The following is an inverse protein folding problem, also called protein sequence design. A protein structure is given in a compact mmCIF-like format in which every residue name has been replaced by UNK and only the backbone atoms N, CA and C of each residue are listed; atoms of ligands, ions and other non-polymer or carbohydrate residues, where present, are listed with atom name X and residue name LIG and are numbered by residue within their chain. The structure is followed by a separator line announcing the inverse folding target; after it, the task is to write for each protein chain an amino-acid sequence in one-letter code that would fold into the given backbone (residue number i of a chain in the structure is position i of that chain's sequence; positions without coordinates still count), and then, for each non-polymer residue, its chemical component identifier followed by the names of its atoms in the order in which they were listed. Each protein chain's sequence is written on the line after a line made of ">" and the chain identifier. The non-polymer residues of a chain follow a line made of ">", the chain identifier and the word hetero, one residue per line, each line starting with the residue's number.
data_IF_665787982097
#
_entry.id   IF_665787982097
#
_cell.length_a   1.000
_cell.length_b   1.000
_cell.length_c   1.000
_cell.angle_alpha   90.00
_cell.angle_beta   90.00
_cell.angle_gamma   90.00
#
_symmetry.space_group_name_H-M   'P 1'
#
loop_
_entity.id
_entity.type
_entity.pdbx_description
1 polymer ?
#
# COMPACT_ATOMS: atom_id res chain seq x y z
N UNK A 1 -20.09 1.78 13.41
CA UNK A 1 -19.82 2.52 12.41
C UNK A 1 -19.82 1.50 11.08
N UNK A 2 -20.94 2.26 10.39
CA UNK A 2 -20.98 1.61 8.94
C UNK A 2 -19.90 2.07 7.95
N UNK A 3 -19.65 3.09 7.86
CA UNK A 3 -18.79 4.47 7.17
C UNK A 3 -17.81 5.22 7.89
N UNK A 4 -16.43 5.43 7.15
CA UNK A 4 -15.60 6.39 6.97
C UNK A 4 -16.12 8.14 6.42
N UNK A 5 -16.37 8.06 5.49
CA UNK A 5 -17.10 9.36 4.32
C UNK A 5 -15.94 9.53 3.42
N UNK A 6 -14.88 8.77 3.19
CA UNK A 6 -14.41 9.66 1.76
C UNK A 6 -14.80 8.89 0.60
N UNK A 7 -15.66 8.20 0.40
CA UNK A 7 -16.14 7.38 -0.99
C UNK A 7 -17.88 7.95 -0.61
N UNK A 8 -18.28 8.71 -1.81
CA UNK A 8 -19.56 9.12 -2.25
C UNK A 8 -20.79 7.18 -2.11
N UNK A 9 -21.65 8.09 -1.54
CA UNK A 9 -22.36 7.01 -1.05
C UNK A 9 -23.11 6.13 -2.05
N UNK A 10 -23.39 6.51 -3.28
CA UNK A 10 -24.17 5.78 -4.35
C UNK A 10 -22.33 4.98 -4.84
N UNK A 11 -21.75 4.93 -4.99
CA UNK A 11 -20.98 3.61 -4.97
C UNK A 11 -20.61 2.78 -4.05
N UNK A 12 -20.85 3.39 -2.65
CA UNK A 12 -21.05 2.27 -1.51
C UNK A 12 -22.50 1.33 -1.78
N UNK A 13 -23.24 1.46 -2.79
CA UNK A 13 -24.92 1.61 -2.87
C UNK A 13 -25.33 -0.27 -3.00
N UNK A 14 -23.97 -1.18 -3.32
CA UNK A 14 -23.69 -2.80 -3.48
C UNK A 14 -23.10 -3.31 -2.21
N UNK A 15 -22.39 -2.44 -1.76
CA UNK A 15 -21.68 -2.81 -0.63
C UNK A 15 -22.33 -3.11 0.68
N UNK A 16 -22.32 -4.30 1.32
CA UNK A 16 -22.92 -4.41 2.67
C UNK A 16 -22.66 -3.12 3.81
N UNK A 17 -23.40 -2.74 4.24
CA UNK A 17 -22.91 -1.84 5.33
C UNK A 17 -21.86 -1.97 6.31
N UNK A 18 -21.87 -3.18 7.09
CA UNK A 18 -20.62 -3.84 7.62
C UNK A 18 -19.20 -3.17 7.35
N UNK A 19 -19.14 -3.81 5.81
CA UNK A 19 -17.88 -3.01 5.44
C UNK A 19 -17.62 -1.95 4.48
N UNK A 20 -18.39 -1.31 4.69
CA UNK A 20 -18.46 0.34 4.01
C UNK A 20 -16.77 0.54 4.64
N UNK A 21 -16.68 1.13 5.93
CA UNK A 21 -15.44 1.70 6.59
C UNK A 21 -14.51 0.80 6.39
N UNK A 22 -14.21 -0.46 6.10
CA UNK A 22 -13.03 -1.03 5.43
C UNK A 22 -12.49 -1.33 4.42
N UNK A 23 -13.53 -1.13 2.95
CA UNK A 23 -13.21 -0.46 2.38
C UNK A 23 -12.73 0.71 1.79
N UNK A 24 -13.92 1.86 2.32
CA UNK A 24 -13.28 2.64 2.33
C UNK A 24 -11.56 3.16 2.61
N UNK A 25 -11.06 2.59 4.08
CA UNK A 25 -10.26 2.42 4.04
C UNK A 25 -8.90 1.96 3.21
N UNK A 26 -9.50 0.61 2.23
CA UNK A 26 -8.57 0.16 1.45
C UNK A 26 -8.57 1.33 0.49
N UNK A 27 -8.99 2.06 -0.15
CA UNK A 27 -9.40 3.06 -1.13
C UNK A 27 -8.24 4.50 -0.44
N UNK A 28 -8.71 4.51 0.86
CA UNK A 28 -7.63 5.65 1.11
C UNK A 28 -6.39 5.50 1.34
N UNK A 29 -6.10 4.18 1.48
CA UNK A 29 -4.47 4.11 1.63
C UNK A 29 -3.99 4.00 -0.35
N UNK A 30 -4.68 3.34 -0.98
CA UNK A 30 -4.43 3.68 -2.29
C UNK A 30 -4.35 4.87 -3.04
N UNK A 31 -5.37 5.95 -2.18
CA UNK A 31 -5.12 7.18 -2.71
C UNK A 31 -3.78 8.20 -1.74
N UNK A 32 -3.63 7.84 -0.72
CA UNK A 32 -2.56 7.91 -0.14
C UNK A 32 -1.13 8.02 -1.14
N UNK A 33 -0.98 6.51 -1.49
CA UNK A 33 -0.50 6.01 -2.46
C UNK A 33 0.20 6.81 -3.84
N UNK A 34 -1.19 7.00 -4.21
CA UNK A 34 -1.17 8.06 -5.91
C UNK A 34 -0.94 9.31 -5.44
N UNK A 35 -1.24 9.57 -4.49
CA UNK A 35 -1.30 11.27 -4.01
C UNK A 35 0.64 11.61 -3.63
N UNK A 36 1.09 10.45 -3.24
CA UNK A 36 2.56 10.29 -3.19
C UNK A 36 3.08 10.18 -4.38
N UNK A 37 2.78 9.46 -5.12
CA UNK A 37 3.12 9.40 -6.21
C UNK A 37 3.28 10.87 -7.69
N UNK A 38 1.82 11.15 -7.66
CA UNK A 38 1.78 12.43 -8.15
C UNK A 38 2.83 13.50 -7.62
N UNK A 39 3.03 13.47 -6.50
CA UNK A 39 3.78 14.91 -5.76
C UNK A 39 5.08 14.38 -6.14
N UNK A 40 5.52 13.28 -6.39
CA UNK A 40 7.10 12.64 -6.90
C UNK A 40 7.34 12.89 -8.58
N UNK A 41 6.32 12.94 -9.08
CA UNK A 41 6.37 12.95 -10.36
C UNK A 41 6.53 14.84 -10.77
N UNK A 42 5.47 15.75 -10.14
CA UNK A 42 5.38 17.07 -9.97
C UNK A 42 6.73 17.53 -9.45
N UNK A 43 7.85 17.04 -8.49
CA UNK A 43 8.89 17.60 -8.05
C UNK A 43 10.22 17.06 -8.95
N UNK A 44 9.94 16.30 -10.25
CA UNK A 44 11.11 15.84 -10.95
C UNK A 44 11.70 14.69 -9.97
N UNK A 45 11.32 14.06 -9.06
CA UNK A 45 12.23 13.34 -8.35
C UNK A 45 13.15 12.14 -8.58
N UNK A 46 12.46 11.84 -9.91
CA UNK A 46 13.09 10.80 -10.23
C UNK A 46 14.02 11.25 -11.21
N UNK A 47 14.55 12.44 -11.77
CA UNK A 47 15.31 12.64 -12.61
C UNK A 47 17.07 12.90 -11.93
N UNK A 48 17.89 12.73 -12.68
CA UNK A 48 18.81 12.24 -13.02
C UNK A 48 19.44 13.37 -13.51
N UNK A 49 20.32 14.49 -12.89
CA UNK A 49 21.27 15.43 -13.48
C UNK A 49 22.79 14.73 -13.84
N UNK A 50 23.32 15.08 -14.67
CA UNK A 50 24.67 14.53 -14.98
C UNK A 50 25.17 15.93 -15.60
N UNK A 51 26.18 16.16 -15.72
CA UNK A 51 27.24 17.86 -16.32
C UNK A 51 27.88 17.59 -16.74
N UNK A 52 27.89 17.71 -18.32
CA UNK A 52 29.28 17.06 -19.18
C UNK A 52 30.15 18.24 -19.22
N UNK A 53 31.33 17.89 -19.61
CA UNK A 53 32.63 18.62 -19.01
C UNK A 53 33.06 19.40 -20.16
N UNK A 54 32.97 18.77 -21.57
CA UNK A 54 33.21 19.13 -22.83
C UNK A 54 32.78 19.16 -23.86
N UNK A 55 33.18 19.14 -24.78
CA UNK A 55 32.53 19.45 -26.04
C UNK A 55 32.45 17.59 -26.86
N UNK A 56 33.67 16.90 -26.39
CA UNK A 56 33.96 16.03 -26.58
C UNK A 56 33.44 14.81 -26.22
N UNK A 57 32.76 15.28 -24.84
CA UNK A 57 31.52 14.23 -24.22
C UNK A 57 29.82 14.61 -24.68
N UNK A 58 30.03 15.68 -25.69
CA UNK A 58 28.86 16.26 -25.73
C UNK A 58 28.84 15.12 -27.06
N UNK A 59 29.66 15.26 -27.66
CA UNK A 59 30.14 14.25 -29.01
C UNK A 59 29.79 13.04 -28.89
N UNK A 60 30.60 12.58 -27.70
CA UNK A 60 30.72 10.75 -27.31
C UNK A 60 28.71 10.52 -26.70
N UNK A 61 27.98 11.41 -26.16
CA UNK A 61 26.48 11.41 -25.80
C UNK A 61 25.91 11.69 -26.83
N UNK A 62 25.78 11.73 -27.82
CA UNK A 62 25.08 12.08 -29.46
C UNK A 62 25.61 10.98 -30.33
N UNK A 63 26.55 10.67 -29.90
CA UNK A 63 26.91 9.62 -31.13
C UNK A 63 26.43 7.99 -30.11
N UNK A 64 25.87 8.14 -28.83
CA UNK A 64 25.89 6.67 -28.16
C UNK A 64 24.47 6.63 -28.28
N UNK A 65 24.27 4.51 -28.37
CA UNK A 65 22.81 4.93 -28.83
C UNK A 65 21.84 5.07 -27.49
N UNK A 66 22.25 4.86 -26.50
CA UNK A 66 21.67 5.84 -25.29
C UNK A 66 22.29 6.24 -24.46
N UNK A 67 21.49 7.17 -23.51
CA UNK A 67 21.88 8.07 -22.38
C UNK A 67 22.64 6.71 -21.33
N UNK A 68 22.32 5.16 -20.90
CA UNK A 68 22.84 4.78 -20.11
C UNK A 68 23.91 4.08 -20.91
N UNK A 69 24.54 4.02 -22.09
CA UNK A 69 25.25 3.42 -22.92
C UNK A 69 26.43 4.38 -22.47
N UNK A 70 26.26 5.86 -22.87
CA UNK A 70 26.95 7.27 -22.55
C UNK A 70 27.94 6.87 -20.85
N UNK A 71 26.91 7.02 -20.29
CA UNK A 71 27.06 6.87 -18.65
C UNK A 71 27.83 5.69 -18.52
N UNK A 72 27.76 4.76 -19.43
CA UNK A 72 28.70 3.18 -18.62
C UNK A 72 29.93 3.57 -19.16
N UNK A 73 30.01 3.74 -20.60
CA UNK A 73 31.36 3.77 -21.30
C UNK A 73 32.07 5.26 -20.50
N UNK A 74 31.63 6.04 -20.10
CA UNK A 74 32.20 7.41 -19.10
C UNK A 74 32.63 7.59 -17.75
N UNK A 75 32.46 6.01 -17.57
CA UNK A 75 32.70 5.54 -16.13
C UNK A 75 31.50 5.80 -14.89
N UNK A 76 30.62 6.32 -15.36
CA UNK A 76 29.34 7.64 -14.13
C UNK A 76 28.05 5.91 -14.55
N UNK A 77 28.47 4.56 -14.13
CA UNK A 77 27.46 3.99 -14.14
C UNK A 77 26.79 3.76 -13.03
N UNK A 78 27.14 4.69 -11.66
CA UNK A 78 26.22 4.93 -10.79
C UNK A 78 25.03 5.72 -10.65
N UNK A 79 25.38 6.58 -11.81
CA UNK A 79 24.38 7.73 -12.45
C UNK A 79 22.71 6.92 -13.68
N UNK A 80 23.81 5.60 -14.63
CA UNK A 80 22.82 5.06 -14.99
C UNK A 80 21.90 4.17 -13.94
N UNK A 81 22.31 3.75 -13.02
CA UNK A 81 22.08 2.78 -12.11
C UNK A 81 20.57 3.50 -10.91
N UNK A 82 20.94 4.58 -10.71
CA UNK A 82 20.34 5.66 -10.57
C UNK A 82 18.75 5.72 -11.16
N UNK A 83 19.18 6.26 -12.28
CA UNK A 83 17.94 6.73 -13.12
C UNK A 83 17.50 5.59 -13.38
N UNK A 84 17.87 4.27 -13.78
CA UNK A 84 17.45 2.96 -14.22
C UNK A 84 16.17 2.83 -12.70
N UNK A 85 16.79 2.79 -11.47
CA UNK A 85 15.96 2.70 -10.73
C UNK A 85 15.03 3.62 -9.76
N UNK A 86 14.88 4.88 -10.43
CA UNK A 86 13.94 5.61 -9.79
C UNK A 86 13.10 5.55 -10.61
N UNK A 87 13.60 5.46 -12.05
CA UNK A 87 12.17 5.68 -13.10
C UNK A 87 11.45 3.86 -13.27
N UNK A 88 11.94 2.94 -12.71
CA UNK A 88 11.54 1.52 -12.05
C UNK A 88 10.18 1.91 -11.30
N UNK A 89 10.96 2.33 -10.20
CA UNK A 89 10.20 2.56 -8.88
C UNK A 89 8.68 3.75 -9.28
N UNK A 90 9.02 4.45 -9.62
CA UNK A 90 7.69 5.03 -10.14
C UNK A 90 6.73 4.65 -11.10
N UNK A 91 7.39 3.75 -12.24
CA UNK A 91 6.29 3.13 -13.52
C UNK A 91 5.54 1.62 -12.55
N UNK A 92 6.10 1.01 -11.78
CA UNK A 92 6.14 -0.11 -10.90
C UNK A 92 4.69 0.47 -10.17
N UNK A 93 4.89 1.14 -9.17
CA UNK A 93 3.69 1.66 -8.32
C UNK A 93 2.50 2.71 -9.24
N UNK A 94 2.95 2.58 -10.34
CA UNK A 94 2.10 3.71 -11.08
C UNK A 94 1.34 2.54 -11.83
N UNK A 95 1.96 1.68 -12.56
CA UNK A 95 1.02 0.41 -12.80
C UNK A 95 0.16 -0.30 -11.68
N UNK A 96 1.07 -0.72 -10.60
CA UNK A 96 0.54 -1.22 -9.35
C UNK A 96 -1.16 -0.29 -8.98
N UNK A 97 -1.14 0.68 -8.69
CA UNK A 97 -1.95 1.86 -8.43
C UNK A 97 -3.83 1.69 -9.45
N UNK A 98 -2.97 1.48 -10.62
CA UNK A 98 -4.23 1.71 -11.80
C UNK A 98 -4.72 0.29 -11.51
N UNK A 99 -4.17 -0.68 -11.55
CA UNK A 99 -4.61 -2.38 -11.34
C UNK A 99 -5.88 -2.38 -9.81
N UNK A 100 -5.30 -1.84 -8.69
CA UNK A 100 -5.51 -1.68 -7.16
C UNK A 100 -6.92 -0.88 -7.55
N UNK A 101 -7.14 0.32 -8.05
CA UNK A 101 -8.26 1.13 -8.27
C UNK A 101 -8.91 0.63 -8.68
N UNK A 102 -8.88 -0.05 -10.07
CA UNK A 102 -9.82 -1.22 -10.84
C UNK A 102 -10.37 -2.19 -9.98
N UNK A 103 -9.44 -2.85 -9.30
CA UNK A 103 -9.94 -3.70 -8.68
C UNK A 103 -10.91 -3.69 -7.42
N UNK A 104 -10.34 -2.35 -6.44
CA UNK A 104 -11.35 -1.71 -5.32
C UNK A 104 -12.60 -1.52 -5.85
N UNK A 105 -12.71 -0.57 -7.49
CA UNK A 105 -14.04 -0.03 -7.98
C UNK A 105 -14.90 -1.38 -8.68
N UNK A 106 -14.35 -2.80 -8.78
CA UNK A 106 -15.04 -4.15 -8.82
C UNK A 106 -15.44 -4.35 -7.86
N UNK A 107 -14.89 -4.16 -6.82
CA UNK A 107 -15.41 -4.73 -5.60
C UNK A 107 -16.36 -3.84 -5.00
N UNK A 108 -16.63 -2.74 -5.26
CA UNK A 108 -18.34 -1.96 -5.25
C UNK A 108 -19.10 -2.42 -6.26
N UNK A 109 -18.74 -3.34 -7.20
CA UNK A 109 -19.48 -3.55 -8.04
C UNK A 109 -19.96 -5.20 -7.79
N UNK A 110 -19.56 -5.54 -6.80
CA UNK A 110 -19.64 -6.85 -6.78
C UNK A 110 -18.66 -7.76 -7.68
N UNK A 111 -18.11 -7.31 -8.62
CA UNK A 111 -17.35 -7.90 -9.35
C UNK A 111 -16.41 -8.93 -9.00
N UNK A 112 -16.45 -9.84 -8.11
CA UNK A 112 -15.22 -10.55 -7.55
C UNK A 112 -14.20 -11.02 -7.86
N UNK A 113 -14.64 -11.86 -9.53
CA UNK A 113 -13.41 -12.47 -10.14
C UNK A 113 -12.86 -11.30 -10.90
N UNK A 114 -13.49 -10.39 -11.28
CA UNK A 114 -12.50 -9.62 -11.91
C UNK A 114 -11.50 -8.78 -11.05
N UNK A 115 -12.41 -7.90 -9.65
CA UNK A 115 -11.12 -7.67 -8.69
C UNK A 115 -10.51 -8.96 -8.29
N UNK A 116 -10.74 -9.67 -7.98
CA UNK A 116 -9.39 -10.12 -7.83
C UNK A 116 -8.39 -10.72 -8.64
N UNK A 117 -8.64 -10.91 -10.16
CA UNK A 117 -8.14 -11.13 -10.73
C UNK A 117 -6.95 -10.05 -11.26
N UNK A 118 -7.57 -8.33 -11.16
CA UNK A 118 -6.72 -7.63 -10.84
C UNK A 118 -5.75 -7.33 -9.94
N UNK A 119 -6.58 -7.74 -8.54
CA UNK A 119 -5.32 -6.94 -7.28
C UNK A 119 -3.91 -8.81 -7.49
N UNK A 120 -4.15 -9.70 -8.44
CA UNK A 120 -3.34 -10.44 -8.50
C UNK A 120 -1.78 -9.83 -8.79
N UNK A 121 -1.97 -9.14 -9.90
CA UNK A 121 -0.40 -8.37 -10.70
C UNK A 121 -0.07 -7.25 -9.40
N UNK A 122 -0.63 -6.40 -8.72
CA UNK A 122 0.10 -5.61 -8.07
C UNK A 122 0.62 -6.61 -6.60
N UNK A 123 -0.21 -7.47 -6.04
CA UNK A 123 -0.15 -8.00 -4.86
C UNK A 123 0.88 -9.44 -5.24
N UNK A 124 0.89 -10.12 -6.28
CA UNK A 124 1.87 -11.29 -6.20
C UNK A 124 3.32 -11.03 -7.15
N UNK A 125 2.82 -9.87 -7.96
CA UNK A 125 4.16 -9.77 -8.64
C UNK A 125 4.87 -8.19 -8.08
N UNK A 126 3.90 -7.56 -8.62
CA UNK A 126 5.04 -5.84 -8.20
C UNK A 126 5.23 -5.74 -7.03
N UNK A 127 4.45 -6.21 -6.05
CA UNK A 127 4.92 -6.26 -4.35
C UNK A 127 6.09 -6.71 -4.10
N UNK A 128 6.31 -7.81 -4.45
CA UNK A 128 7.99 -8.83 -4.34
C UNK A 128 8.88 -8.32 -5.15
N UNK A 129 8.83 -7.36 -6.18
CA UNK A 129 9.80 -6.61 -6.91
C UNK A 129 9.80 -5.21 -6.27
N UNK A 130 8.67 -4.51 -5.69
CA UNK A 130 8.87 -3.89 -5.06
C UNK A 130 9.96 -4.12 -3.48
N UNK A 131 9.57 -5.37 -2.88
CA UNK A 131 10.19 -5.26 -1.89
C UNK A 131 11.61 -5.54 -2.32
N UNK A 132 12.14 -6.64 -3.56
CA UNK A 132 13.23 -6.72 -3.86
C UNK A 132 14.07 -5.45 -3.85
N UNK A 133 13.71 -4.47 -4.04
CA UNK A 133 14.12 -3.12 -4.67
C UNK A 133 14.77 -2.70 -3.53
N UNK A 134 13.57 -2.61 -2.42
CA UNK A 134 13.46 -2.44 -0.96
C UNK A 134 14.91 -2.33 -0.10
N UNK A 135 14.85 -3.74 -0.61
CA UNK A 135 16.10 -4.92 0.37
C UNK A 135 17.20 -4.85 -0.10
N UNK A 136 17.45 -4.81 -1.55
CA UNK A 136 18.51 -4.97 -2.21
C UNK A 136 18.89 -4.52 -3.67
N UNK A 137 19.14 -3.18 -3.79
CA UNK A 137 18.84 -2.35 -5.58
C UNK A 137 20.02 -3.28 -5.83
N UNK A 138 21.38 -3.73 -5.30
CA UNK A 138 22.30 -3.90 -5.95
C UNK A 138 22.28 -5.19 -6.83
N UNK A 139 21.68 -6.22 -5.51
CA UNK A 139 21.02 -7.44 -5.96
C UNK A 139 19.82 -7.57 -7.75
N UNK A 140 18.70 -6.68 -7.31
CA UNK A 140 18.02 -6.30 -7.93
C UNK A 140 17.99 -5.98 -9.26
N UNK A 141 19.23 -4.65 -9.48
CA UNK A 141 19.71 -4.40 -10.79
C UNK A 141 20.50 -5.11 -11.74
N UNK A 142 21.34 -6.08 -11.01
CA UNK A 142 21.83 -6.71 -11.59
C UNK A 142 21.55 -7.78 -12.19
N UNK A 143 20.88 -8.44 -11.59
CA UNK A 143 19.33 -9.82 -12.12
C UNK A 143 18.73 -8.83 -13.67
N UNK A 144 18.29 -7.70 -13.41
CA UNK A 144 17.43 -7.08 -14.25
C UNK A 144 18.53 -6.75 -15.75
N UNK A 145 19.76 -6.76 -15.48
CA UNK A 145 20.49 -6.38 -16.62
C UNK A 145 20.75 -7.56 -17.31
N UNK A 146 20.92 -8.79 -16.53
CA UNK A 146 21.50 -10.18 -17.11
C UNK A 146 20.46 -11.24 -17.81
N UNK A 147 19.51 -11.55 -16.90
CA UNK A 147 17.89 -12.35 -17.81
C UNK A 147 16.68 -11.94 -16.69
N UNK A 148 16.47 -10.85 -16.75
CA UNK A 148 14.63 -10.66 -16.00
C UNK A 148 13.61 -11.37 -16.11
N UNK A 149 13.64 -12.04 -17.61
CA UNK A 149 12.66 -12.51 -17.87
C UNK A 149 12.83 -14.28 -17.09
N UNK A 150 13.89 -14.78 -16.32
CA UNK A 150 14.51 -15.92 -15.92
C UNK A 150 14.14 -15.50 -14.61
N UNK A 151 15.11 -14.23 -14.35
CA UNK A 151 15.10 -14.18 -13.10
C UNK A 151 13.45 -13.76 -11.81
N UNK A 152 12.97 -12.99 -12.87
CA UNK A 152 11.64 -12.16 -12.14
C UNK A 152 10.62 -13.26 -12.23
N UNK A 153 10.66 -14.21 -12.92
CA UNK A 153 9.19 -15.66 -12.75
C UNK A 153 9.22 -15.86 -11.31
N UNK A 154 7.73 -15.49 -10.73
CA UNK A 154 7.34 -16.01 -9.88
C UNK A 154 7.00 -17.49 -9.27
N UNK A 155 7.51 -18.10 -10.49
CA UNK A 155 7.59 -19.71 -10.44
C UNK A 155 9.17 -20.38 -9.65
N UNK A 156 10.12 -19.04 -10.46
CA UNK A 156 11.28 -19.32 -10.04
C UNK A 156 11.74 -18.67 -8.93
N UNK A 157 10.87 -17.84 -8.14
CA UNK A 157 11.42 -17.14 -6.27
C UNK A 157 11.36 -18.02 -5.51
N UNK A 158 11.85 -18.67 -4.63
CA UNK A 158 11.60 -19.87 -3.80
C UNK A 158 11.19 -19.01 -2.88
N UNK A 159 10.20 -20.03 -2.08
CA UNK A 159 9.21 -19.12 -0.72
C UNK A 159 10.07 -18.67 0.15
N UNK A 160 11.38 -18.96 0.35
CA UNK A 160 12.60 -18.78 1.38
C UNK A 160 13.02 -16.85 0.67
N UNK A 161 13.28 -16.99 -0.36
CA UNK A 161 13.77 -15.89 -0.87
C UNK A 161 12.79 -14.99 -1.00
N UNK A 162 11.54 -15.25 -1.11
CA UNK A 162 10.10 -14.47 -0.81
C UNK A 162 10.24 -13.70 0.48
N UNK A 163 10.21 -14.74 1.33
CA UNK A 163 10.24 -13.93 3.04
C UNK A 163 10.97 -13.34 3.24
N UNK A 164 12.77 -13.65 2.66
CA UNK A 164 13.73 -12.97 3.15
C UNK A 164 13.93 -11.85 2.35
N UNK A 165 13.36 -11.26 1.04
CA UNK A 165 13.24 -10.06 0.48
C UNK A 165 11.92 -9.42 0.91
N UNK A 166 10.80 -9.81 1.54
CA UNK A 166 10.12 -9.15 2.43
C UNK A 166 10.65 -8.86 4.16
N UNK A 167 11.33 -9.40 4.63
CA UNK A 167 12.34 -9.62 5.78
C UNK A 167 13.25 -7.96 5.36
N UNK A 168 13.82 -8.35 4.57
CA UNK A 168 14.86 -7.11 3.94
C UNK A 168 14.03 -5.95 3.74
N UNK A 169 12.95 -5.96 3.18
CA UNK A 169 11.88 -4.15 3.01
C UNK A 169 11.87 -3.84 4.17
N UNK A 170 11.24 -4.92 5.14
CA UNK A 170 11.04 -4.54 6.75
C UNK A 170 11.97 -3.86 6.93
N UNK A 171 13.24 -4.45 7.36
CA UNK A 171 14.23 -3.92 7.89
C UNK A 171 14.53 -2.21 7.07
N UNK A 172 14.38 -2.39 5.82
CA UNK A 172 14.58 -0.42 5.88
C UNK A 172 12.98 0.26 6.50
N UNK A 173 12.12 -0.25 6.37
CA UNK A 173 11.00 0.59 6.47
C UNK A 173 10.86 1.15 8.45
N UNK A 174 11.08 1.75 8.86
CA UNK A 174 10.55 2.39 9.84
C UNK A 174 9.54 2.45 9.93
N UNK A 175 8.92 1.89 11.69
CA UNK A 175 7.27 1.85 12.31
C UNK A 175 7.27 1.01 11.37
N UNK A 176 7.96 -0.41 10.51
CA UNK A 176 6.97 -1.61 10.35
C UNK A 176 6.86 -2.88 11.66
N UNK A 177 6.74 -2.22 12.64
CA UNK A 177 6.91 -3.47 14.05
C UNK A 177 5.34 -3.93 14.02
N UNK A 178 4.34 -3.40 12.98
CA UNK A 178 2.78 -4.10 13.29
C UNK A 178 3.76 -5.72 12.15
N UNK A 179 3.85 -5.45 10.87
CA UNK A 179 4.14 -6.11 10.47
C UNK A 179 5.51 -7.80 10.38
N UNK A 180 4.50 -8.77 10.19
CA UNK A 180 5.52 -10.37 10.39
C UNK A 180 5.65 -10.92 8.76
N UNK A 181 6.95 -10.89 8.66
CA UNK A 181 7.18 -10.86 6.89
C UNK A 181 6.63 -12.16 6.88
N UNK A 182 6.42 -13.36 7.65
CA UNK A 182 5.97 -14.58 7.88
C UNK A 182 4.26 -14.58 7.45
N UNK A 183 3.84 -13.14 8.18
CA UNK A 183 2.53 -13.24 7.90
C UNK A 183 1.88 -12.75 6.22
N UNK A 184 2.67 -11.42 5.81
CA UNK A 184 2.43 -11.02 4.36
C UNK A 184 2.57 -12.23 3.35
N UNK A 185 3.95 -13.13 3.63
CA UNK A 185 4.14 -14.26 3.06
C UNK A 185 2.77 -15.28 3.14
N UNK A 186 2.09 -15.47 3.79
CA UNK A 186 1.56 -16.55 4.43
C UNK A 186 -0.35 -15.51 3.33
N UNK A 187 -0.41 -14.58 3.55
CA UNK A 187 -1.47 -13.69 2.68
C UNK A 187 -1.43 -13.76 1.57
N UNK A 188 -0.36 -13.12 0.90
CA UNK A 188 0.01 -13.00 -0.87
C UNK A 188 0.32 -14.65 -1.26
N UNK A 189 0.93 -14.99 -0.63
CA UNK A 189 1.83 -16.38 -1.56
C UNK A 189 1.74 -17.87 -1.16
N UNK A 190 1.37 -18.12 0.27
CA UNK A 190 0.67 -19.38 0.69
C UNK A 190 -0.39 -19.78 0.22
N UNK A 191 -0.61 -20.73 -0.92
CA UNK A 191 -1.98 -21.08 -1.09
C UNK A 191 -2.45 -22.25 -0.04
N UNK A 192 -2.01 -22.79 1.37
CA UNK A 192 -2.63 -23.47 2.15
C UNK A 192 -3.25 -22.64 2.97
N UNK A 193 -3.24 -21.09 3.32
CA UNK A 193 -4.19 -20.28 3.53
C UNK A 193 -5.14 -20.04 3.43
N UNK A 194 -6.09 -21.05 3.85
CA UNK A 194 -7.55 -20.69 2.96
C UNK A 194 -8.08 -19.25 3.20
N UNK A 195 -7.75 -18.55 4.03
CA UNK A 195 -8.52 -17.54 4.14
C UNK A 195 -7.45 -15.83 4.09
N UNK A 196 -6.32 -16.24 3.61
CA UNK A 196 -5.37 -15.51 2.68
C UNK A 196 -5.46 -15.42 1.18
N UNK A 197 -5.05 -14.19 0.41
CA UNK A 197 -5.45 -13.65 -1.15
C UNK A 197 -5.03 -14.30 -1.77
N UNK A 198 -3.77 -15.66 -1.95
CA UNK A 198 -3.24 -16.18 -2.46
C UNK A 198 -4.48 -17.36 -2.91
N UNK A 199 -5.01 -17.92 -2.19
CA UNK A 199 -6.26 -18.81 -3.11
C UNK A 199 -7.39 -18.27 -3.65
N UNK A 200 -7.29 -16.93 -3.40
CA UNK A 200 -8.76 -16.00 -4.03
C UNK A 200 -8.09 -15.96 -5.67
N UNK A 201 -7.17 -15.29 -5.73
CA UNK A 201 -6.18 -14.79 -6.59
C UNK A 201 -6.15 -16.21 -8.14
N UNK A 202 -6.09 -16.82 -7.51
CA UNK A 202 -5.54 -18.23 -8.33
C UNK A 202 -7.11 -19.09 -8.45
N UNK A 203 -8.22 -18.82 -7.61
CA UNK A 203 -9.55 -19.32 -7.81
C UNK A 203 -10.37 -18.39 -9.01
N UNK A 204 -10.05 -17.10 -9.33
CA UNK A 204 -10.36 -15.68 -9.89
C UNK A 204 -9.81 -16.18 -11.04
N UNK A 205 -8.56 -16.65 -11.30
CA UNK A 205 -7.84 -16.22 -12.68
C UNK A 205 -7.50 -17.79 -13.37
N UNK A 206 -7.63 -18.92 -13.28
CA UNK A 206 -7.96 -19.99 -13.34
C UNK A 206 -9.13 -21.10 -13.58
N UNK A 207 -9.18 -20.82 -14.34
CA UNK A 207 -10.74 -21.67 -14.21
C UNK A 207 -11.01 -23.54 -13.90
N UNK A 208 -9.74 -23.71 -13.75
CA UNK A 208 -9.64 -25.06 -13.13
C UNK A 208 -8.20 -25.04 -12.81
N UNK A 209 -8.45 -25.84 -11.45
CA UNK A 209 -6.61 -26.04 -11.42
C UNK A 209 -6.60 -27.53 -10.72
N UNK A 210 -5.40 -27.77 -10.36
CA UNK A 210 -4.93 -29.51 -9.76
C UNK A 210 -4.55 -29.18 -8.60
N UNK A 211 -3.80 -27.89 -7.94
CA UNK A 211 -2.85 -27.46 -6.87
C UNK A 211 -3.81 -28.33 -5.87
N UNK A 212 -3.34 -28.95 -4.69
CA UNK A 212 -4.59 -29.93 -4.07
C UNK A 212 -4.63 -29.02 -2.91
N UNK A 213 -4.33 -27.75 -2.59
CA UNK A 213 -4.72 -26.94 -1.62
C UNK A 213 -6.07 -26.11 -2.29
N UNK A 214 -6.16 -26.24 -3.46
CA UNK A 214 -7.47 -24.90 -3.95
C UNK A 214 -8.07 -25.94 -5.45
N UNK A 215 -7.73 -27.22 -5.39
CA UNK A 215 -8.46 -28.05 -6.24
C UNK A 215 -9.72 -27.62 -6.75
N UNK A 216 -9.70 -27.65 -7.93
CA UNK A 216 -11.21 -27.70 -8.36
C UNK A 216 -12.18 -28.60 -8.42
N UNK A 217 -12.97 -28.54 -7.68
CA UNK A 217 -13.96 -29.49 -7.65
C UNK A 217 -15.17 -30.19 -8.54
N UNK A 218 -15.36 -31.40 -8.46
CA UNK A 218 -16.08 -32.46 -9.29
C UNK A 218 -17.32 -30.92 -9.68
N UNK A 219 -17.04 -31.32 -10.90
CA UNK A 219 -18.56 -30.35 -11.62
C UNK A 219 -18.33 -28.97 -11.36
N UNK A 220 -17.69 -28.45 -10.86
CA UNK A 220 -17.26 -26.71 -10.70
C UNK A 220 -16.38 -26.12 -12.21
N UNK A 221 -15.49 -24.71 -11.83
CA UNK A 221 -14.87 -24.39 -12.99
C UNK A 221 -14.58 -22.72 -11.99
N UNK A 222 -14.64 -23.13 -10.73
CA UNK A 222 -14.08 -22.06 -9.95
C UNK A 222 -14.48 -20.99 -9.47
N UNK A 223 -14.53 -19.57 -10.09
CA UNK A 223 -15.08 -18.48 -9.77
C UNK A 223 -16.54 -18.24 -10.43
N UNK A 224 -16.40 -18.69 -11.65
CA UNK A 224 -17.37 -18.83 -12.74
C UNK A 224 -18.89 -19.02 -12.23
N UNK A 225 -18.94 -19.52 -11.17
CA UNK A 225 -20.46 -19.78 -10.56
C UNK A 225 -20.45 -19.19 -9.31
N UNK A 226 -19.42 -18.38 -9.31
CA UNK A 226 -19.46 -17.68 -7.91
C UNK A 226 -20.87 -16.30 -7.93
N UNK A 227 -21.74 -16.91 -7.00
CA UNK A 227 -22.81 -16.18 -6.83
C UNK A 227 -22.54 -14.22 -6.46
N UNK A 228 -22.81 -13.08 -7.00
CA UNK A 228 -22.53 -11.73 -6.43
C UNK A 228 -23.08 -11.24 -5.18
N UNK A 229 -24.38 -12.03 -5.07
CA UNK A 229 -25.13 -12.05 -3.91
C UNK A 229 -24.39 -12.11 -2.48
N UNK A 230 -23.78 -13.56 -2.48
CA UNK A 230 -22.94 -13.74 -1.14
C UNK A 230 -21.68 -12.65 -0.56
N UNK A 231 -22.07 -12.61 0.41
CA UNK A 231 -20.71 -11.85 0.54
C UNK A 231 -19.41 -12.12 1.55
N UNK A 232 -19.22 -13.96 1.28
CA UNK A 232 -18.14 -14.23 1.90
C UNK A 232 -16.26 -13.40 1.70
N UNK A 233 -16.77 -13.17 0.41
CA UNK A 233 -15.42 -12.81 -0.46
C UNK A 233 -14.95 -11.44 0.67
N UNK A 234 -15.78 -10.55 1.10
CA UNK A 234 -15.62 -9.18 1.64
C UNK A 234 -15.24 -9.65 3.66
N UNK A 235 -15.71 -11.00 3.81
CA UNK A 235 -15.02 -11.30 5.59
C UNK A 235 -14.07 -11.42 5.85
N UNK A 236 -13.24 -12.23 4.34
CA UNK A 236 -11.85 -12.22 4.90
C UNK A 236 -10.68 -11.12 4.11
N UNK A 237 -11.55 -10.37 3.06
CA UNK A 237 -10.69 -9.93 2.30
C UNK A 237 -9.82 -8.35 2.62
N UNK A 238 -10.87 -7.87 3.79
CA UNK A 238 -10.24 -6.25 4.16
C UNK A 238 -9.24 -6.18 5.03
N UNK A 239 -8.98 -7.13 6.19
CA UNK A 239 -8.00 -6.80 7.24
C UNK A 239 -6.67 -7.28 6.22
N UNK A 240 -6.33 -8.16 5.73
CA UNK A 240 -5.19 -8.70 4.86
C UNK A 240 -4.81 -8.05 3.89
N UNK A 241 -5.81 -7.44 3.33
CA UNK A 241 -5.73 -6.04 2.22
C UNK A 241 -5.17 -4.86 2.52
N UNK A 242 -6.03 -4.79 3.43
CA UNK A 242 -5.48 -2.98 4.29
C UNK A 242 -3.60 -3.24 5.07
N UNK A 243 -3.47 -4.46 5.61
CA UNK A 243 -2.40 -4.53 5.85
C UNK A 243 -1.23 -5.11 5.20
N UNK A 244 -1.84 -5.43 3.51
CA UNK A 244 -0.35 -5.43 3.09
C UNK A 244 -0.21 -3.76 2.20
N UNK A 245 -1.78 -3.32 1.84
CA UNK A 245 -1.57 -1.91 1.48
C UNK A 245 -1.05 -0.96 2.33
N UNK A 246 -0.87 -1.19 3.71
CA UNK A 246 -0.45 -0.32 4.67
C UNK A 246 1.63 -0.52 4.52
N UNK A 247 2.04 -1.90 4.14
CA UNK A 247 3.01 -2.07 4.02
C UNK A 247 3.75 -1.42 2.79
N UNK A 248 2.89 -2.01 1.57
CA UNK A 248 3.45 -1.35 0.33
C UNK A 248 3.64 0.15 0.77
N UNK A 249 2.68 0.20 1.04
CA UNK A 249 2.66 2.52 1.07
C UNK A 249 4.40 2.64 1.95
N UNK A 250 4.65 1.88 3.25
CA UNK A 250 5.94 2.38 3.28
C UNK A 250 6.88 1.80 3.05
N UNK A 251 6.56 0.50 1.90
CA UNK A 251 7.92 0.39 0.66
C UNK A 251 7.82 1.35 -0.25
N UNK A 252 6.85 2.15 -0.50
CA UNK A 252 6.60 3.34 -1.62
C UNK A 252 7.41 4.24 -1.04
N UNK A 253 7.27 4.72 0.42
CA UNK A 253 7.57 6.01 0.89
C UNK A 253 9.47 5.61 1.23
N UNK A 254 9.55 4.83 1.46
CA UNK A 254 11.15 4.61 1.80
C UNK A 254 11.36 4.71 0.27
N UNK A 255 11.30 3.42 -1.03
CA UNK A 255 11.82 3.81 -2.21
C UNK A 255 12.21 4.96 -2.45
N UNK A 256 10.66 6.05 -2.77
CA UNK A 256 10.59 7.11 -3.03
C UNK A 256 11.72 8.41 -1.60
N UNK A 257 11.60 8.19 -0.50
CA UNK A 257 12.69 9.02 0.31
C UNK A 257 13.97 8.57 -0.18
N UNK A 258 14.58 7.76 -1.31
CA UNK A 258 15.99 7.48 -1.64
C UNK A 258 16.49 8.51 -3.14
N UNK A 259 14.91 8.62 -3.59
CA UNK A 259 14.74 10.24 -4.66
C UNK A 259 14.45 11.65 -4.39
N UNK A 260 13.62 11.17 -3.06
CA UNK A 260 13.33 12.74 -2.41
C UNK A 260 13.45 12.77 -1.13
N UNK A 261 13.52 13.65 -0.57
CA UNK A 261 13.65 14.13 1.07
C UNK A 261 12.06 13.67 1.09
N UNK A 262 11.30 12.72 1.85
CA UNK A 262 10.21 12.44 2.55
C UNK A 262 10.68 12.88 4.10
N UNK A 263 9.68 13.71 4.32
CA UNK A 263 9.83 14.18 6.25
C UNK A 263 9.83 13.13 6.79
N UNK A 264 9.90 12.99 7.93
CA UNK A 264 9.66 11.98 8.86
C UNK A 264 8.30 12.32 9.68
N UNK A 265 8.32 13.37 10.24
CA UNK A 265 6.75 13.82 10.22
C UNK A 265 5.82 13.49 9.79
N UNK A 266 6.05 13.65 8.38
CA UNK A 266 4.68 13.20 7.68
C UNK A 266 4.75 11.76 7.78
N UNK A 267 5.89 11.00 7.25
CA UNK A 267 5.76 9.10 7.11
C UNK A 267 4.71 8.34 8.75
N UNK A 268 5.52 9.64 9.90
CA UNK A 268 5.10 9.54 11.16
C UNK A 268 3.22 9.41 11.46
N UNK A 269 2.74 10.43 10.71
CA UNK A 269 1.26 10.76 10.94
C UNK A 269 0.77 10.08 10.11
N UNK A 270 1.04 9.39 8.85
CA UNK A 270 0.60 8.74 7.91
C UNK A 270 0.55 6.99 8.82
N UNK A 271 1.41 6.95 9.28
CA UNK A 271 1.72 5.58 9.92
C UNK A 271 1.23 5.65 10.97
N UNK A 272 0.16 6.97 12.08
CA UNK A 272 -0.11 6.75 13.39
C UNK A 272 -1.84 7.22 12.91
N UNK A 273 -2.26 7.64 11.67
CA UNK A 273 -3.79 7.74 11.35
C UNK A 273 -4.10 6.29 10.37
N UNK A 274 -2.93 5.47 9.94
CA UNK A 274 -3.29 4.06 9.67
C UNK A 274 -3.64 3.32 10.33
N UNK A 275 -2.71 3.03 11.47
CA UNK A 275 -2.73 2.13 12.18
C UNK A 275 -4.17 2.48 13.50
N UNK A 276 -4.47 3.82 13.75
CA UNK A 276 -5.74 4.11 14.35
C UNK A 276 -6.59 3.59 13.42
N UNK A 277 -6.60 3.58 12.37
CA UNK A 277 -8.15 2.74 11.42
C UNK A 277 -8.12 1.11 11.73
N UNK A 278 -7.04 0.81 11.08
CA UNK A 278 -6.65 -0.36 11.19
C UNK A 278 -7.18 -1.30 12.53
N UNK A 279 -6.37 -0.96 13.59
CA UNK A 279 -6.98 -1.08 15.20
C UNK A 279 -8.39 -0.56 15.36
N UNK A 280 -8.82 -0.02 14.85
CA UNK A 280 -10.50 0.45 15.42
C UNK A 280 -11.38 -0.57 13.98
N UNK A 281 -10.92 -0.71 13.05
CA UNK A 281 -11.86 -1.39 12.49
C UNK A 281 -11.60 -3.00 12.78
N UNK A 282 -10.43 -3.90 12.78
CA UNK A 282 -10.14 -4.78 12.17
C UNK A 282 -9.67 -5.64 14.07
N UNK A 283 -9.21 -4.75 14.78
CA UNK A 283 -8.88 -5.62 16.25
C UNK A 283 -9.50 -5.50 17.14
N UNK A 284 -9.80 -6.09 17.94
CA UNK A 284 -10.80 -6.50 19.33
C UNK A 284 -10.28 -5.59 20.16
N UNK A 285 -11.53 -4.88 20.83
CA UNK A 285 -11.26 -4.09 22.28
C UNK A 285 -10.46 -3.10 21.63
N UNK A 286 -10.14 -1.76 22.34
CA UNK A 286 -10.04 -0.82 22.41
C UNK A 286 -8.33 -0.11 21.80
N UNK A 287 -8.28 0.44 20.62
CA UNK A 287 -7.00 0.69 19.72
C UNK A 287 -6.39 1.19 21.16
N UNK A 288 -4.59 0.56 20.72
CA UNK A 288 -3.74 1.29 22.01
C UNK A 288 -3.62 2.99 21.47
N UNK A 289 -3.12 3.26 20.01
CA UNK A 289 -3.59 4.63 19.70
C UNK A 289 -4.59 5.37 19.75
N UNK A 290 -5.90 4.54 19.79
CA UNK A 290 -7.49 5.60 20.00
C UNK A 290 -6.96 5.71 21.50
N UNK A 291 -6.51 5.26 22.74
CA UNK A 291 -5.82 5.67 23.92
C UNK A 291 -4.87 6.35 23.79
N UNK A 292 -3.69 6.53 23.41
CA UNK A 292 -2.69 7.00 23.64
C UNK A 292 -3.39 8.96 22.70
N UNK A 293 -3.95 8.91 21.51
CA UNK A 293 -4.60 10.64 21.08
C UNK A 293 -5.61 10.79 22.54
N UNK A 294 -6.60 10.14 23.04
CA UNK A 294 -7.28 10.52 24.28
C UNK A 294 -6.83 10.93 24.81
N UNK A 295 -5.88 10.64 25.28
CA UNK A 295 -5.23 10.87 26.64
C UNK A 295 -3.83 12.39 26.21
N UNK A 296 -3.55 11.97 25.30
CA UNK A 296 -2.59 13.24 24.74
C UNK A 296 -2.90 14.75 24.24
N UNK A 297 -4.45 14.18 23.51
CA UNK A 297 -4.83 15.62 22.70
C UNK A 297 -6.13 15.93 23.96
N UNK A 298 -6.13 15.39 24.89
CA UNK A 298 -6.87 15.94 26.21
C UNK A 298 -7.48 17.09 26.11
N UNK A 299 -6.45 18.29 26.24
CA UNK A 299 -6.77 19.62 27.07
C UNK A 299 -7.27 19.82 25.29
N UNK A 300 -7.31 19.46 23.74
CA UNK A 300 -8.01 20.03 22.89
C UNK A 300 -9.26 19.31 22.49
N UNK A 301 -9.61 18.59 23.29
CA UNK A 301 -10.48 17.86 22.94
C UNK A 301 -12.20 18.44 23.47
N UNK A 302 -12.55 19.55 23.73
CA UNK A 302 -13.46 20.54 23.98
C UNK A 302 -14.65 20.91 22.80
N UNK A 303 -15.78 20.81 22.96
CA UNK A 303 -16.21 21.15 21.91
C UNK A 303 -16.56 22.61 22.08
N UNK A 304 -16.43 23.64 21.02
CA UNK A 304 -16.08 24.83 20.45
C UNK A 304 -17.44 25.65 21.39
N UNK A 305 -18.62 24.97 20.75
CA UNK A 305 -19.81 25.43 21.00
C UNK A 305 -20.29 25.29 22.20
N UNK A 306 -20.35 24.09 23.24
CA UNK A 306 -20.55 23.89 24.36
C UNK A 306 -19.60 23.61 25.37
N UNK A 307 -19.09 23.57 25.09
CA UNK A 307 -17.75 22.96 26.22
C UNK A 307 -17.34 22.29 26.65
N UNK A 308 -18.06 20.74 26.09
CA UNK A 308 -18.17 19.44 26.82
C UNK A 308 -16.98 19.09 26.20
N UNK A 309 -16.38 18.34 27.05
CA UNK A 309 -15.31 17.55 26.92
C UNK A 309 -15.63 16.03 25.94
N UNK A 310 -14.77 16.15 24.85
CA UNK A 310 -15.35 14.53 24.27
C UNK A 310 -14.35 13.53 24.11
N UNK A 311 -14.61 12.32 23.87
CA UNK A 311 -13.35 11.22 23.92
C UNK A 311 -13.58 10.55 23.09
N UNK A 312 -13.03 10.35 21.73
CA UNK A 312 -13.24 9.78 20.73
C UNK A 312 -13.59 8.23 20.62
N UNK A 313 -14.84 7.38 20.74
CA UNK A 313 -14.91 6.22 20.74
C UNK A 313 -14.67 5.65 19.74
N UNK A 314 -14.41 4.33 19.89
CA UNK A 314 -13.50 3.14 18.93
C UNK A 314 -14.03 3.62 17.30
N UNK A 315 -16.20 3.55 17.17
CA UNK A 315 -16.64 3.56 16.23
C UNK A 315 -16.69 5.07 15.63
N UNK A 316 -15.99 6.17 15.91
CA UNK A 316 -15.64 7.23 15.76
C UNK A 316 -14.46 7.39 15.43
N UNK A 317 -13.20 6.51 15.55
CA UNK A 317 -11.86 6.84 15.53
C UNK A 317 -11.45 6.53 13.75
N UNK A 318 -11.96 5.85 13.05
CA UNK A 318 -11.98 5.92 11.53
C UNK A 318 -12.07 7.17 11.14
N UNK A 319 -12.99 7.88 11.43
CA UNK A 319 -13.32 8.95 10.48
C UNK A 319 -12.53 10.23 11.21
N UNK A 320 -12.13 9.90 12.80
CA UNK A 320 -11.22 10.52 13.21
C UNK A 320 -9.74 10.67 12.34
N UNK A 321 -9.71 9.81 12.39
CA UNK A 321 -7.94 9.84 11.79
C UNK A 321 -7.91 9.77 9.94
N UNK A 322 -8.57 9.65 9.34
CA UNK A 322 -8.71 10.21 7.94
C UNK A 322 -9.60 11.62 7.74
N UNK A 323 -10.68 11.61 8.36
CA UNK A 323 -11.10 13.41 7.76
C UNK A 323 -11.25 13.92 9.20
N UNK A 324 -10.23 13.79 10.17
CA UNK A 324 -9.57 14.32 11.52
C UNK A 324 -11.29 15.40 11.63
N UNK A 325 -12.42 14.60 11.59
CA UNK A 325 -13.83 14.95 12.53
C UNK A 325 -14.27 14.55 13.50
N UNK A 326 -14.61 15.04 14.48
CA UNK A 326 -15.06 15.04 15.80
C UNK A 326 -16.44 15.19 15.57
N UNK A 327 -18.06 14.34 16.16
CA UNK A 327 -18.53 14.68 16.68
C UNK A 327 -19.23 15.23 17.84
N UNK A 328 -19.67 16.10 18.12
CA UNK A 328 -20.16 16.91 19.71
C UNK A 328 -21.76 16.28 19.83
N UNK A 329 -21.58 14.94 21.03
CA UNK A 329 -23.22 14.28 21.06
C UNK A 329 -24.00 14.94 22.14
N UNK A 330 -23.32 16.12 22.95
CA UNK A 330 -24.37 16.69 23.36
C UNK A 330 -25.47 18.00 21.75
N UNK A 331 -24.13 18.54 21.54
CA UNK A 331 -24.60 19.47 20.23
C UNK A 331 -25.00 19.13 18.53
N UNK A 332 -24.88 17.74 18.73
CA UNK A 332 -24.46 17.36 17.78
C UNK A 332 -24.13 17.81 16.21
N UNK A 333 -23.42 18.62 16.32
CA UNK A 333 -22.30 19.46 15.72
C UNK A 333 -21.05 18.48 14.98
N UNK A 334 -20.65 18.43 13.86
CA UNK A 334 -19.24 17.89 13.25
C UNK A 334 -18.32 19.28 13.28
N UNK A 335 -17.35 18.61 14.38
CA UNK A 335 -16.01 20.01 14.05
C UNK A 335 -15.09 19.29 13.57
N UNK A 336 -14.20 20.04 12.78
CA UNK A 336 -12.78 19.53 11.93
C UNK A 336 -11.73 19.60 13.68
N UNK A 337 -10.56 18.66 13.47
CA UNK A 337 -9.59 18.23 14.55
C UNK A 337 -8.46 18.28 14.01
N UNK A 338 -7.70 19.20 13.73
CA UNK A 338 -6.45 19.61 12.69
C UNK A 338 -5.48 18.61 13.27
N UNK A 339 -5.48 17.29 13.49
CA UNK A 339 -4.40 16.17 14.34
C UNK A 339 -3.15 16.38 13.49
N UNK A 340 -2.88 16.12 12.29
CA UNK A 340 -1.76 16.46 11.62
C UNK A 340 -0.91 17.12 12.27
N UNK A 341 -1.67 18.61 11.96
CA UNK A 341 -0.82 19.86 12.13
C UNK A 341 -0.68 19.93 13.60
N UNK A 342 -1.11 19.78 14.77
CA UNK A 342 -0.60 19.24 16.09
C UNK A 342 0.17 18.13 16.10
N UNK A 343 0.21 17.23 15.27
CA UNK A 343 1.32 16.32 15.77
C UNK A 343 2.41 16.92 14.97
N UNK A 344 2.75 17.74 14.14
CA UNK A 344 4.02 18.36 13.59
C UNK A 344 4.48 19.52 14.45
N UNK A 345 3.87 20.11 15.57
CA UNK A 345 4.15 20.78 16.68
C UNK A 345 5.03 19.94 17.57
N UNK A 346 4.99 18.70 17.90
CA UNK A 346 5.52 18.20 18.77
C UNK A 346 6.05 16.89 18.96
N UNK A 347 7.21 17.01 19.33
CA UNK A 347 8.36 15.69 19.24
C UNK A 347 7.72 14.06 19.63
N UNK A 348 7.39 13.75 18.81
CA UNK A 348 6.53 12.25 18.66
C UNK A 348 7.54 11.20 18.20
N UNK A 349 7.53 9.68 18.15
CA UNK A 349 7.45 8.58 17.75
C UNK A 349 6.49 7.56 17.92
N UNK A 350 6.12 6.85 17.24
CA UNK A 350 5.85 5.83 17.74
C UNK A 350 7.02 4.71 17.39
N UNK A 351 7.38 4.24 18.83
CA UNK A 351 7.67 3.77 19.42
C UNK A 351 7.48 2.02 18.75
#
# INVERSE_FOLDING_TARGET
>A
MSRIGVIDEARLRHLPEKYHAAHEFCFHLHDQMAALLVEMESTGANEVSVSLSDESERDLLESSESVIDFLNSTGRSKFADRAILNTINMVLFSDMLHFLYEALISLEKKKFTVALSLMRKPLKEGFILASWICADEAEFLENLKLDPAKTFDQGEISPEKKISLIEGAKGKCKGSDFIASDQIYSIIYDRKNEYGLAPLFDKATHLVTRNPHIATEQLNINFIFKNPLDNDIYENIYADLAKTLMFMNLIQIELYSRMGAVKEKYKNWLLLTSLGVYGAIFLKGRPPLLRFVNSTMKEFMNCPGCDTAFKIRKAEAPSFFIRETVTCREYGMEHHFPLGWLLSKVEWTLE
#
